data_IF_597141649439
#
_entry.id   IF_597141649439
#
_cell.length_a   1.000
_cell.length_b   1.000
_cell.length_c   1.000
_cell.angle_alpha   90.00
_cell.angle_beta   90.00
_cell.angle_gamma   90.00
#
_symmetry.space_group_name_H-M   'P 1'
#
loop_
_entity.id
_entity.type
_entity.pdbx_description
1 polymer ?
#
# COMPACT_ATOMS: atom_id res chain seq x y z
N UNK A 1 21.13 -4.05 -5.26
CA UNK A 1 21.20 -3.09 -3.86
C UNK A 1 19.71 -3.05 -3.77
N UNK A 2 19.66 -3.19 -2.00
CA UNK A 2 18.40 -3.72 -1.20
C UNK A 2 18.47 -2.37 -0.19
N UNK A 3 17.05 -1.91 -0.29
CA UNK A 3 16.52 -0.96 0.73
C UNK A 3 15.92 -1.62 1.64
N UNK A 4 15.49 -1.51 3.16
CA UNK A 4 15.25 -2.33 3.79
C UNK A 4 14.45 -1.01 4.71
N UNK A 5 12.86 -1.39 5.31
CA UNK A 5 12.10 -0.21 5.58
C UNK A 5 11.55 -0.67 6.95
N UNK A 6 11.63 -0.05 7.91
CA UNK A 6 10.73 -0.50 9.71
C UNK A 6 9.21 0.53 9.30
N UNK A 7 8.31 -0.55 9.34
CA UNK A 7 6.95 -0.11 9.54
C UNK A 7 6.40 -0.66 10.80
N UNK A 8 5.49 -0.12 11.04
CA UNK A 8 4.26 -0.79 12.66
C UNK A 8 4.34 -2.40 12.68
N UNK A 9 4.48 -3.05 13.91
CA UNK A 9 4.15 -4.02 13.90
C UNK A 9 2.66 -4.48 13.41
N UNK A 10 1.82 -3.58 13.93
CA UNK A 10 0.50 -4.17 13.97
C UNK A 10 0.01 -3.91 12.35
N UNK A 11 0.33 -3.03 11.73
CA UNK A 11 0.43 -2.61 10.08
C UNK A 11 1.17 -3.99 9.38
N UNK A 12 2.57 -4.22 10.38
CA UNK A 12 2.81 -5.36 9.12
C UNK A 12 2.24 -6.84 8.91
N UNK A 13 1.19 -6.80 7.91
CA UNK A 13 0.27 -8.02 7.99
C UNK A 13 0.18 -7.69 6.57
N UNK A 14 -0.23 -9.16 5.95
CA UNK A 14 -1.21 -8.97 4.64
C UNK A 14 -0.24 -9.55 3.75
N UNK A 15 0.36 -10.58 3.81
CA UNK A 15 1.30 -10.94 3.13
C UNK A 15 0.78 -12.81 2.51
N UNK A 16 1.19 -13.08 1.21
CA UNK A 16 0.48 -14.36 1.06
C UNK A 16 1.62 -15.38 0.27
N UNK A 17 2.14 -16.32 0.26
CA UNK A 17 2.91 -17.24 -0.63
C UNK A 17 2.59 -17.20 -2.05
N UNK A 18 3.99 -16.60 -2.52
CA UNK A 18 3.92 -16.29 -3.96
C UNK A 18 3.34 -17.53 -4.93
N UNK A 19 2.69 -16.99 -5.41
CA UNK A 19 1.87 -18.20 -6.31
C UNK A 19 1.38 -19.22 -5.58
N UNK A 20 0.96 -18.78 -4.20
CA UNK A 20 0.16 -19.94 -3.46
C UNK A 20 1.33 -20.81 -2.90
N UNK A 21 2.18 -21.16 -4.01
CA UNK A 21 3.34 -22.33 -3.12
C UNK A 21 4.35 -21.84 -3.24
N UNK A 22 5.14 -20.45 -3.35
CA UNK A 22 5.96 -20.00 -3.47
C UNK A 22 6.98 -20.39 -2.08
N UNK A 23 8.62 -19.88 -2.67
CA UNK A 23 9.15 -19.40 -1.04
C UNK A 23 9.15 -18.39 -0.15
N UNK A 24 8.42 -17.45 -0.70
CA UNK A 24 8.87 -16.06 -0.50
C UNK A 24 7.29 -15.59 0.16
N UNK A 25 6.86 -15.32 1.32
CA UNK A 25 5.84 -13.65 1.28
C UNK A 25 5.76 -12.96 1.00
N UNK A 26 4.40 -12.04 0.03
CA UNK A 26 4.32 -11.21 -0.66
C UNK A 26 3.40 -10.66 -0.75
N UNK A 27 3.28 -9.39 -0.18
CA UNK A 27 2.01 -8.77 0.14
C UNK A 27 1.44 -8.61 -0.60
N UNK A 28 -0.17 -8.39 -0.71
CA UNK A 28 -1.03 -8.52 -1.41
C UNK A 28 -1.21 -7.46 -2.25
N UNK A 29 -1.87 -7.17 -3.24
CA UNK A 29 -1.76 -6.25 -4.19
C UNK A 29 -2.41 -4.64 -3.64
N UNK A 30 -3.50 -5.02 -3.02
CA UNK A 30 -4.26 -3.79 -1.95
C UNK A 30 -3.01 -3.36 -1.02
N UNK A 31 -2.53 -4.00 0.08
CA UNK A 31 -1.73 -3.94 0.99
C UNK A 31 -0.29 -3.29 0.29
N UNK A 32 0.49 -3.83 -1.07
CA UNK A 32 1.20 -3.31 -1.36
C UNK A 32 1.53 -1.47 -1.89
N UNK A 33 0.17 -1.45 -2.74
CA UNK A 33 -0.25 -0.03 -2.68
C UNK A 33 -0.09 0.95 -1.36
N UNK A 34 -1.18 0.42 -0.05
CA UNK A 34 -1.29 0.82 0.58
C UNK A 34 0.36 1.27 1.44
N UNK A 35 1.28 -0.07 1.77
CA UNK A 35 3.09 0.20 2.24
C UNK A 35 3.51 1.04 1.38
N UNK A 36 3.39 1.35 0.09
CA UNK A 36 3.68 2.35 -0.74
C UNK A 36 3.50 3.99 -0.06
N UNK A 37 2.64 3.95 0.10
CA UNK A 37 1.80 5.37 0.13
C UNK A 37 2.45 5.43 1.70
N UNK A 38 1.97 4.39 3.13
CA UNK A 38 2.64 4.49 3.97
C UNK A 38 3.86 4.86 3.94
N UNK A 39 5.24 4.54 3.58
CA UNK A 39 6.20 4.61 3.27
C UNK A 39 6.46 5.88 2.95
N UNK A 40 5.76 6.96 1.84
CA UNK A 40 5.90 8.24 1.07
C UNK A 40 6.12 9.17 2.23
N UNK A 41 4.96 8.46 3.15
CA UNK A 41 4.53 9.43 4.09
C UNK A 41 5.91 9.48 5.42
N UNK A 42 6.56 8.81 5.20
CA UNK A 42 7.86 9.13 6.41
C UNK A 42 9.36 9.26 5.79
N UNK A 43 8.76 9.04 4.11
CA UNK A 43 10.67 9.02 3.71
C UNK A 43 10.41 10.31 2.48
N UNK A 44 10.45 11.84 2.79
CA UNK A 44 10.60 12.91 1.66
C UNK A 44 10.05 12.94 0.58
N UNK A 45 8.77 12.66 0.48
CA UNK A 45 7.99 12.09 -0.95
C UNK A 45 8.34 10.68 -2.14
N UNK A 46 9.32 10.14 -1.05
CA UNK A 46 9.67 8.94 -2.44
C UNK A 46 8.18 8.22 -1.96
N UNK A 47 8.35 7.58 -3.39
CA UNK A 47 6.96 6.67 -4.11
C UNK A 47 5.85 7.68 -3.84
N UNK A 48 5.89 8.58 -4.16
CA UNK A 48 4.87 9.79 -4.60
C UNK A 48 4.32 9.65 -5.87
N UNK A 49 5.22 9.23 -6.62
CA UNK A 49 4.61 9.12 -8.32
C UNK A 49 4.55 7.81 -8.99
N UNK A 50 3.42 7.40 -8.94
CA UNK A 50 3.00 5.61 -9.69
C UNK A 50 2.49 6.44 -11.30
N UNK A 51 3.37 6.28 -12.43
CA UNK A 51 3.26 6.65 -13.74
C UNK A 51 2.77 5.75 -14.18
N UNK A 52 2.46 4.64 -14.04
CA UNK A 52 1.70 3.38 -14.63
C UNK A 52 1.31 2.57 -13.49
N UNK A 53 0.24 3.15 -12.66
CA UNK A 53 -0.85 2.10 -11.79
C UNK A 53 -1.63 1.43 -13.30
N UNK A 54 -1.62 -0.27 -12.89
CA UNK A 54 -2.26 -0.74 -13.57
C UNK A 54 -2.99 -1.92 -12.19
N UNK A 55 -4.13 -1.79 -12.02
CA UNK A 55 -4.71 -2.76 -11.42
C UNK A 55 -5.45 -3.94 -11.85
N UNK A 56 -4.89 -4.79 -11.38
CA UNK A 56 -5.45 -6.26 -12.16
C UNK A 56 -7.16 -6.65 -11.63
N UNK A 57 -7.86 -7.34 -12.48
CA UNK A 57 -9.12 -7.55 -12.14
C UNK A 57 -9.33 -7.87 -10.79
N UNK A 58 -9.08 -8.58 -9.87
CA UNK A 58 -9.43 -8.25 -8.77
C UNK A 58 -9.20 -7.70 -8.05
N UNK A 59 -8.18 -6.64 -8.18
CA UNK A 59 -7.85 -5.60 -7.37
C UNK A 59 -9.08 -4.65 -5.94
N UNK A 60 -9.19 -5.25 -5.30
CA UNK A 60 -10.23 -3.99 -4.49
C UNK A 60 -9.96 -2.75 -3.61
N UNK A 61 -10.58 -1.51 -3.80
CA UNK A 61 -10.43 -0.68 -3.06
C UNK A 61 -10.86 -0.65 -2.21
N UNK A 62 -12.10 -1.41 -1.59
CA UNK A 62 -12.78 -1.28 -0.39
C UNK A 62 -11.98 -2.44 0.39
N UNK A 63 -10.71 -3.57 -0.14
CA UNK A 63 -9.49 -4.25 1.21
C UNK A 63 -8.74 -3.38 1.22
N UNK A 64 -7.83 -2.37 0.07
CA UNK A 64 -7.38 -1.31 0.33
C UNK A 64 -7.47 -0.20 1.72
N UNK A 65 -8.54 -0.01 1.41
CA UNK A 65 -9.67 1.30 2.85
C UNK A 65 -9.26 0.04 4.04
N UNK A 66 -9.42 -1.39 3.90
CA UNK A 66 -9.04 -2.02 5.39
C UNK A 66 -7.61 -1.92 5.37
N UNK A 67 -7.00 -2.33 5.45
CA UNK A 67 -5.28 -1.98 4.71
C UNK A 67 -4.74 -0.43 6.25
N UNK A 68 -6.04 0.48 5.34
CA UNK A 68 -5.36 2.29 6.16
C UNK A 68 -5.67 1.90 7.63
N UNK A 69 -7.17 1.43 7.87
CA UNK A 69 -7.83 1.03 9.29
C UNK A 69 -6.84 0.60 10.31
N UNK A 70 -5.65 -0.17 9.23
CA UNK A 70 -4.46 -0.48 10.54
C UNK A 70 -3.16 0.12 11.06
N UNK A 71 -3.05 1.40 10.52
CA UNK A 71 -2.27 2.43 10.59
C UNK A 71 -2.54 3.19 11.91
N UNK A 72 -1.88 2.63 12.78
CA UNK A 72 -2.10 2.87 14.20
C UNK A 72 -2.10 4.81 13.98
N UNK A 73 -0.58 5.45 13.68
CA UNK A 73 -0.94 6.91 14.00
C UNK A 73 -1.62 7.54 13.17
N UNK A 74 -2.68 8.29 13.53
CA UNK A 74 -3.99 8.85 12.94
C UNK A 74 -3.33 10.13 11.74
N UNK A 75 -2.39 10.56 11.84
CA UNK A 75 -1.84 11.81 10.80
C UNK A 75 -1.41 10.75 9.36
N UNK A 76 -0.66 9.43 9.70
CA UNK A 76 -0.60 9.26 8.51
C UNK A 76 -1.34 8.59 7.91
N UNK A 77 -2.22 8.04 8.86
CA UNK A 77 -3.60 6.58 8.06
C UNK A 77 -4.28 8.48 7.18
N UNK A 78 -4.75 9.55 7.89
CA UNK A 78 -5.37 10.72 7.08
C UNK A 78 -4.45 10.89 6.05
N UNK A 79 -3.17 10.92 5.88
CA UNK A 79 -2.29 11.25 4.76
C UNK A 79 -2.71 9.77 3.49
N UNK A 80 -2.28 8.80 4.12
CA UNK A 80 -2.69 7.74 2.94
C UNK A 80 -3.86 7.98 2.66
N UNK A 81 -5.03 8.03 3.48
CA UNK A 81 -6.11 7.97 2.77
C UNK A 81 -6.61 9.45 1.74
N UNK A 82 -5.91 10.40 2.20
CA UNK A 82 -6.20 11.51 0.92
C UNK A 82 -5.04 11.10 -0.72
N UNK A 83 -3.99 10.42 -0.22
CA UNK A 83 -3.41 9.78 -1.42
C UNK A 83 -3.83 8.94 -2.05
N UNK A 84 -4.62 7.78 -1.51
CA UNK A 84 -5.59 6.60 -2.09
C UNK A 84 -6.45 7.35 -3.07
N UNK A 85 -7.27 8.55 -2.98
CA UNK A 85 -7.95 9.20 -3.17
C UNK A 85 -7.71 9.97 -4.68
N UNK A 86 -6.72 10.47 -4.13
CA UNK A 86 -5.91 10.89 -5.64
C UNK A 86 -5.75 10.22 -6.52
N UNK A 87 -5.64 9.13 -6.71
CA UNK A 87 -5.23 8.17 -7.19
C UNK A 87 -6.57 7.35 -7.67
N UNK A 88 -7.39 6.76 -6.81
CA UNK A 88 -8.79 6.49 -7.19
C UNK A 88 -9.63 7.80 -8.51
N UNK A 89 -9.06 9.23 -7.82
CA UNK A 89 -9.88 9.87 -8.89
C UNK A 89 -9.45 10.14 -10.47
N UNK A 90 -7.88 9.66 -10.29
CA UNK A 90 -6.76 9.86 -11.76
C UNK A 90 -7.25 8.71 -12.48
N UNK A 91 -7.72 7.36 -11.82
CA UNK A 91 -8.19 5.80 -12.28
C UNK A 91 -9.50 5.68 -12.90
N UNK A 92 -10.55 7.22 -12.89
CA UNK A 92 -11.30 6.76 -13.05
C UNK A 92 -11.78 8.10 -14.44
N UNK A 93 -10.54 8.24 -15.06
CA UNK A 93 -10.68 9.08 -16.22
C UNK A 93 -9.99 7.62 -17.21
#
# INVERSE_FOLDING_TARGET
>A
MFSVHHISPEFFCGFDWYKKEGKFLVAEPEKALIDCLYLSAYKKKQFIHFPELHFPKGFSFRRAKGWIKRIPNPNIKKYVEKRLNIILKKSRI
#
